data_IF_956031395540
#
_entry.id   IF_956031395540
#
_cell.length_a   1.000
_cell.length_b   1.000
_cell.length_c   1.000
_cell.angle_alpha   90.00
_cell.angle_beta   90.00
_cell.angle_gamma   90.00
#
_symmetry.space_group_name_H-M   'P 1'
#
loop_
_entity.id
_entity.type
_entity.pdbx_description
1 polymer ?
#
# COMPACT_ATOMS: atom_id res chain seq x y z
N UNK A 1 3.42 -7.12 -3.54
CA UNK A 1 4.78 -6.49 -4.45
C UNK A 1 5.36 -5.21 -3.88
N UNK A 2 6.76 -5.04 -4.20
CA UNK A 2 7.57 -4.09 -3.64
C UNK A 2 7.30 -2.74 -4.57
N UNK A 3 7.12 -1.53 -3.95
CA UNK A 3 7.01 -0.20 -4.93
C UNK A 3 7.82 0.66 -3.94
N UNK A 4 8.73 1.35 -4.76
CA UNK A 4 9.47 2.57 -4.04
C UNK A 4 8.59 3.46 -4.00
N UNK A 5 8.80 4.41 -3.28
CA UNK A 5 8.02 5.96 -2.64
C UNK A 5 8.39 6.62 -4.00
N UNK A 6 9.26 7.00 -5.04
CA UNK A 6 9.44 7.44 -5.78
C UNK A 6 8.28 6.74 -7.16
N UNK A 7 8.58 5.86 -7.28
CA UNK A 7 7.11 5.40 -8.29
C UNK A 7 5.84 5.37 -7.90
N UNK A 8 5.72 5.96 -6.78
CA UNK A 8 4.28 6.36 -6.24
C UNK A 8 4.00 7.65 -6.81
N UNK A 9 5.19 8.45 -6.90
CA UNK A 9 5.08 10.08 -7.41
C UNK A 9 5.27 9.95 -9.14
N UNK A 10 6.14 8.67 -9.26
CA UNK A 10 6.03 9.40 -10.75
C UNK A 10 4.84 8.43 -11.68
N UNK A 11 4.91 9.17 -13.16
CA UNK A 11 3.86 8.09 -14.12
C UNK A 11 3.69 6.56 -13.87
N UNK A 12 4.60 5.66 -13.22
CA UNK A 12 4.54 4.54 -13.17
C UNK A 12 3.44 4.04 -11.89
N UNK A 13 2.43 4.89 -10.96
CA UNK A 13 1.75 4.68 -10.56
C UNK A 13 0.11 4.27 -11.16
N UNK A 14 -0.06 4.73 -12.47
CA UNK A 14 -0.97 4.42 -13.32
C UNK A 14 -0.91 3.24 -13.53
N UNK A 15 0.26 2.89 -14.31
CA UNK A 15 0.57 1.52 -15.06
C UNK A 15 -0.11 0.51 -13.78
N UNK A 16 1.08 0.44 -12.67
CA UNK A 16 0.19 0.03 -11.56
C UNK A 16 -0.98 -0.07 -11.08
N UNK A 17 -2.18 0.76 -11.24
CA UNK A 17 -3.27 1.35 -10.77
C UNK A 17 -4.28 -0.05 -11.62
N UNK A 18 -3.60 0.32 -12.99
CA UNK A 18 -4.36 -0.70 -14.06
C UNK A 18 -4.39 -1.97 -13.37
N UNK A 19 -2.84 -2.41 -13.68
CA UNK A 19 -2.69 -3.61 -13.24
C UNK A 19 -3.22 -4.49 -11.66
N UNK A 20 -3.32 -3.55 -10.74
CA UNK A 20 -3.97 -3.88 -9.57
C UNK A 20 -6.17 -3.79 -9.65
N UNK A 21 -6.41 -2.75 -10.36
CA UNK A 21 -7.90 -2.69 -10.70
C UNK A 21 -8.68 -3.89 -11.36
N UNK A 22 -7.50 -4.53 -12.80
CA UNK A 22 -8.12 -5.70 -12.98
C UNK A 22 -7.84 -7.03 -12.68
N UNK A 23 -7.50 -6.79 -11.54
CA UNK A 23 -7.52 -8.10 -10.46
C UNK A 23 -8.70 -8.02 -10.09
N UNK A 24 -9.49 -6.89 -9.60
CA UNK A 24 -10.73 -6.99 -8.69
C UNK A 24 -10.84 -7.48 -7.04
N UNK A 25 -9.64 -7.03 -6.64
CA UNK A 25 -8.79 -7.74 -5.31
C UNK A 25 -9.01 -6.78 -3.89
N UNK A 26 -9.08 -7.20 -2.62
CA UNK A 26 -8.72 -6.12 -2.05
C UNK A 26 -7.44 -5.74 -1.92
N UNK A 27 -7.59 -4.41 -2.35
CA UNK A 27 -5.68 -3.74 -2.06
C UNK A 27 -5.24 -3.05 -0.47
N UNK A 28 -4.41 -3.76 0.17
CA UNK A 28 -3.96 -3.73 0.94
C UNK A 28 -2.17 -2.92 0.91
N UNK A 29 -1.85 -1.92 1.25
CA UNK A 29 -0.70 -1.49 1.42
C UNK A 29 0.57 -1.06 2.55
N UNK A 30 1.76 -1.67 2.80
CA UNK A 30 2.13 -1.28 3.61
C UNK A 30 3.40 -0.88 3.65
N UNK A 31 4.00 -0.62 4.69
CA UNK A 31 5.46 0.07 4.80
C UNK A 31 5.91 0.44 6.40
N UNK A 32 7.45 0.72 6.74
CA UNK A 32 7.82 0.43 7.58
C UNK A 32 6.76 0.92 8.97
N UNK A 33 6.56 2.34 9.01
CA UNK A 33 5.82 2.97 10.07
C UNK A 33 4.42 3.28 9.51
N UNK A 34 3.77 3.21 8.45
CA UNK A 34 2.35 3.93 7.99
C UNK A 34 2.48 4.86 6.88
N UNK A 35 3.48 5.83 7.02
CA UNK A 35 3.71 6.99 6.76
C UNK A 35 3.64 6.83 5.04
N UNK A 36 4.14 6.19 4.27
CA UNK A 36 4.55 6.17 2.74
C UNK A 36 3.36 5.54 2.44
N UNK A 37 2.77 4.50 3.42
CA UNK A 37 1.77 3.85 2.53
C UNK A 37 -0.22 4.49 2.82
N UNK A 38 -0.03 5.73 3.52
CA UNK A 38 -0.95 6.66 3.36
C UNK A 38 -0.96 7.46 2.02
N UNK A 39 0.19 7.75 1.73
CA UNK A 39 0.51 8.50 0.39
C UNK A 39 0.11 8.00 -0.88
N UNK A 40 0.77 6.45 -0.57
CA UNK A 40 0.11 5.54 -1.90
C UNK A 40 -1.20 5.06 -1.81
N UNK A 41 -1.76 5.23 -0.68
CA UNK A 41 -3.11 5.25 -0.93
C UNK A 41 -3.74 5.73 -1.45
N UNK A 42 -3.24 7.46 -0.86
CA UNK A 42 -4.09 8.58 -1.92
C UNK A 42 -4.30 8.58 -3.25
N UNK A 43 -2.89 8.11 -3.30
CA UNK A 43 -2.58 8.61 -4.99
C UNK A 43 -3.58 7.00 -5.42
N UNK A 44 -3.36 5.96 -5.22
CA UNK A 44 -4.16 4.80 -5.72
C UNK A 44 -5.33 5.22 -5.61
N UNK A 45 -5.85 5.77 -4.91
CA UNK A 45 -6.91 5.75 -4.75
C UNK A 45 -7.74 6.90 -5.69
N UNK A 46 -7.15 7.62 -6.38
CA UNK A 46 -7.43 8.39 -7.76
C UNK A 46 -7.34 7.47 -9.02
N UNK A 47 -7.52 6.30 -8.89
CA UNK A 47 -7.70 5.60 -10.09
C UNK A 47 -8.70 4.23 -9.47
N UNK A 48 -8.69 4.02 -8.02
CA UNK A 48 -9.10 2.38 -7.97
C UNK A 48 -10.28 3.19 -6.67
N UNK A 49 -11.41 3.09 -7.09
CA UNK A 49 -12.72 3.47 -6.05
C UNK A 49 -13.39 1.89 -5.63
N UNK A 50 -14.25 2.45 -4.95
CA UNK A 50 -15.61 1.30 -4.52
C UNK A 50 -14.75 -0.25 -4.05
N UNK A 51 -15.17 -1.27 -3.71
CA UNK A 51 -14.78 -2.35 -2.97
C UNK A 51 -13.42 -2.63 -2.90
N UNK A 52 -12.68 -2.34 -3.73
CA UNK A 52 -11.53 -2.75 -4.08
C UNK A 52 -10.96 -1.51 -3.47
N UNK A 53 -10.99 -0.25 -3.22
CA UNK A 53 -10.85 0.75 -2.95
C UNK A 53 -8.98 0.58 -2.14
N UNK A 54 -8.26 1.22 -1.93
CA UNK A 54 -7.04 0.77 -1.36
C UNK A 54 -6.83 1.05 0.11
N UNK A 55 -6.37 0.42 1.01
CA UNK A 55 -6.32 0.87 2.95
C UNK A 55 -4.76 0.39 2.63
N UNK A 56 -4.74 1.22 3.69
CA UNK A 56 -3.39 1.05 4.46
C UNK A 56 -3.33 0.41 5.77
N UNK A 57 -1.84 -0.28 5.79
CA UNK A 57 -1.90 -0.69 7.72
C UNK A 57 -1.72 0.06 8.26
N UNK A 58 -2.03 0.47 9.42
CA UNK A 58 -2.01 1.76 10.42
C UNK A 58 -0.71 1.05 11.17
N UNK A 59 0.16 2.11 11.02
CA UNK A 59 1.38 2.07 12.00
C UNK A 59 2.40 1.32 11.20
N UNK A 60 2.02 0.86 10.17
CA UNK A 60 3.26 -0.54 9.16
C UNK A 60 3.53 -1.60 9.85
N UNK A 61 4.57 -2.20 9.42
CA UNK A 61 5.28 -3.61 9.92
C UNK A 61 5.82 -3.21 11.53
N UNK A 62 6.10 -2.06 12.01
CA UNK A 62 6.28 -1.76 13.23
C UNK A 62 5.22 -2.50 14.00
N UNK A 63 3.77 -1.98 13.91
CA UNK A 63 2.35 -1.64 14.71
C UNK A 63 2.40 -3.83 14.00
N UNK A 64 2.60 -4.17 12.90
CA UNK A 64 2.11 -5.71 12.95
C UNK A 64 3.11 -6.20 13.54
N UNK A 65 4.68 -6.02 13.58
CA UNK A 65 5.07 -6.96 14.56
C UNK A 65 5.04 -6.70 16.20
N UNK A 66 4.66 -6.05 16.45
CA UNK A 66 4.20 -5.39 18.03
C UNK A 66 2.72 -6.04 18.44
N UNK A 67 2.00 -6.21 17.18
CA UNK A 67 1.13 -6.71 18.04
C UNK A 67 0.30 -7.81 16.98
N UNK A 68 0.42 -8.42 15.84
CA UNK A 68 0.03 -9.72 15.52
C UNK A 68 1.36 -10.66 15.17
N UNK A 69 2.59 -10.44 14.86
CA UNK A 69 3.70 -11.26 14.50
C UNK A 69 5.04 -10.56 15.27
N UNK A 70 5.29 -10.83 16.60
CA UNK A 70 6.80 -10.50 17.00
C UNK A 70 7.75 -11.04 16.25
N UNK A 71 8.04 -12.29 15.49
CA UNK A 71 8.90 -12.55 15.09
C UNK A 71 9.24 -12.30 13.34
N UNK A 72 7.95 -11.21 12.91
CA UNK A 72 8.30 -10.25 11.63
C UNK A 72 9.18 -9.49 11.77
N UNK A 73 10.37 -9.47 10.49
CA UNK A 73 10.98 -8.24 10.93
C UNK A 73 10.96 -7.11 10.74
N UNK A 74 11.44 -6.41 11.26
CA UNK A 74 11.55 -4.86 11.02
C UNK A 74 12.75 -3.80 10.50
N UNK A 75 13.21 -4.19 9.18
CA UNK A 75 14.27 -3.37 8.85
C UNK A 75 13.84 -2.37 9.00
#
# INVERSE_FOLDING_TARGET
MNISIDDIKSKKIEQIAEKLESKNLPIFVICRRGNDSQKAVKRLREFIKGENAPRDVIGGLHAWTKKIDATFPIY
#
